data_IF_951921884269
#
_entry.id   IF_951921884269
#
_cell.length_a   1.000
_cell.length_b   1.000
_cell.length_c   1.000
_cell.angle_alpha   90.00
_cell.angle_beta   90.00
_cell.angle_gamma   90.00
#
_symmetry.space_group_name_H-M   'P 1'
#
loop_
_entity.id
_entity.type
_entity.pdbx_description
1 polymer ?
#
# COMPACT_ATOMS: atom_id res chain seq x y z
N UNK A 1 28.02 46.29 7.76
CA UNK A 1 27.97 45.48 9.46
C UNK A 1 26.60 44.01 8.84
N UNK A 2 27.79 42.62 8.51
CA UNK A 2 27.02 41.62 7.26
C UNK A 2 26.61 41.10 8.34
N UNK A 3 25.22 40.41 8.50
CA UNK A 3 24.61 39.50 9.16
C UNK A 3 24.56 38.37 8.29
N UNK A 4 25.63 37.34 9.41
CA UNK A 4 25.72 35.78 9.51
C UNK A 4 24.19 35.16 9.62
N UNK A 5 23.58 33.98 8.58
CA UNK A 5 22.92 33.61 8.60
C UNK A 5 22.91 32.46 10.02
N UNK A 6 22.15 32.15 10.58
CA UNK A 6 21.50 31.40 12.06
C UNK A 6 21.91 29.72 11.19
N UNK A 7 22.82 29.05 11.30
CA UNK A 7 22.58 28.22 10.99
C UNK A 7 21.51 27.02 11.90
N UNK A 8 20.35 26.61 11.11
CA UNK A 8 19.19 25.57 12.12
C UNK A 8 19.93 24.15 11.65
N UNK A 9 20.26 23.69 13.02
CA UNK A 9 20.73 21.97 13.26
C UNK A 9 19.85 21.42 12.46
N UNK A 10 19.86 20.67 11.87
CA UNK A 10 19.22 19.52 10.96
C UNK A 10 19.43 18.26 11.93
N UNK A 11 18.19 18.09 12.61
CA UNK A 11 18.58 17.09 13.61
C UNK A 11 17.91 15.70 12.82
N UNK A 12 19.13 15.27 12.37
CA UNK A 12 19.36 13.73 11.48
C UNK A 12 18.49 12.86 12.08
N UNK A 13 17.26 12.30 12.45
CA UNK A 13 16.39 11.42 12.70
C UNK A 13 17.03 10.29 11.83
N UNK A 14 18.07 9.41 12.17
CA UNK A 14 18.96 8.13 11.40
C UNK A 14 17.74 7.17 12.04
N UNK A 15 16.55 7.10 12.32
CA UNK A 15 15.95 6.07 12.70
C UNK A 15 15.85 5.11 11.64
N UNK A 16 16.80 4.10 11.34
CA UNK A 16 17.46 3.03 10.05
C UNK A 16 16.12 2.11 10.45
N UNK A 17 14.96 2.02 11.04
CA UNK A 17 14.17 1.06 11.04
C UNK A 17 13.37 0.81 9.78
N UNK A 18 13.72 -0.40 9.13
CA UNK A 18 13.23 -0.89 7.91
C UNK A 18 11.75 -0.97 8.52
N UNK A 19 10.94 -0.09 8.09
CA UNK A 19 9.92 -0.35 8.23
C UNK A 19 9.35 -1.19 6.85
N UNK A 20 9.48 -2.09 6.97
CA UNK A 20 8.93 -3.21 5.84
C UNK A 20 7.53 -2.28 5.67
N UNK A 21 6.94 -1.54 5.43
CA UNK A 21 5.87 -0.80 5.16
C UNK A 21 5.58 -2.04 3.83
N UNK A 22 4.01 -2.38 4.68
CA UNK A 22 2.99 -2.19 3.70
C UNK A 22 3.30 -1.11 2.61
N UNK A 23 3.69 -1.45 1.52
CA UNK A 23 3.65 -0.73 0.49
C UNK A 23 2.74 0.41 0.62
N UNK A 24 2.78 1.87 0.93
CA UNK A 24 1.48 2.76 1.02
C UNK A 24 0.76 2.57 0.03
N UNK A 25 -0.09 2.04 -0.55
CA UNK A 25 -0.85 1.20 -1.53
C UNK A 25 -2.22 0.96 -1.08
N UNK A 26 -3.43 1.37 -1.60
CA UNK A 26 -4.32 0.71 -1.46
C UNK A 26 -4.79 -0.60 -1.56
N UNK A 27 -4.95 -1.33 -0.12
CA UNK A 27 -5.49 -2.74 -0.20
C UNK A 27 -6.71 -3.09 -0.58
N UNK A 28 -6.82 -3.70 -2.26
CA UNK A 28 -8.44 -4.52 -2.48
C UNK A 28 -8.42 -6.03 -1.94
N UNK A 29 -9.94 -6.27 -1.04
CA UNK A 29 -10.25 -7.46 -1.08
C UNK A 29 -11.07 -7.70 -2.21
N UNK A 30 -11.24 -8.85 -2.86
CA UNK A 30 -12.22 -9.55 -3.64
C UNK A 30 -12.41 -10.75 -2.86
N UNK A 31 -13.83 -10.68 -2.47
CA UNK A 31 -14.88 -12.23 -2.78
C UNK A 31 -15.33 -12.64 -3.62
N UNK A 32 -15.01 -13.52 -3.98
CA UNK A 32 -15.35 -14.58 -5.17
C UNK A 32 -16.51 -15.86 -4.88
N UNK A 33 -17.47 -16.25 -5.92
CA UNK A 33 -17.58 -17.87 -5.51
C UNK A 33 -17.30 -18.62 -6.63
N UNK A 34 -17.14 -20.13 -6.73
CA UNK A 34 -16.45 -20.44 -7.43
C UNK A 34 -18.54 -21.90 -8.00
N UNK A 35 -18.52 -21.41 -9.14
CA UNK A 35 -20.14 -22.15 -9.61
C UNK A 35 -19.72 -23.50 -10.33
N UNK A 36 -20.15 -24.37 -9.80
CA UNK A 36 -19.23 -25.90 -10.55
C UNK A 36 -20.54 -26.64 -10.55
N UNK A 37 -20.90 -27.26 -11.64
CA UNK A 37 -21.95 -28.08 -11.86
C UNK A 37 -23.38 -27.61 -11.13
N UNK A 38 -23.71 -26.72 -11.32
CA UNK A 38 -25.20 -25.97 -10.79
C UNK A 38 -24.71 -25.51 -9.19
N UNK A 39 -23.67 -25.56 -8.55
CA UNK A 39 -23.49 -25.85 -6.94
C UNK A 39 -22.46 -24.21 -6.65
N UNK A 40 -23.18 -23.54 -5.73
CA UNK A 40 -21.98 -22.11 -5.58
C UNK A 40 -20.91 -22.71 -4.40
N UNK A 41 -19.96 -22.66 -4.90
CA UNK A 41 -18.93 -23.23 -3.82
C UNK A 41 -18.83 -22.31 -2.01
N UNK A 42 -17.97 -22.80 -1.49
CA UNK A 42 -17.98 -21.59 -0.28
C UNK A 42 -17.26 -20.12 -0.86
N UNK A 43 -17.18 -19.25 -0.52
CA UNK A 43 -16.36 -17.83 -0.69
C UNK A 43 -15.16 -17.63 -0.29
N UNK A 44 -14.53 -17.24 -1.31
CA UNK A 44 -13.06 -17.38 -1.46
C UNK A 44 -12.40 -16.15 -1.04
N UNK A 45 -11.73 -15.37 -0.32
CA UNK A 45 -11.02 -14.34 -0.23
C UNK A 45 -9.77 -14.30 -0.67
N UNK A 46 -9.25 -13.13 -1.51
CA UNK A 46 -8.28 -13.07 -1.94
C UNK A 46 -7.46 -11.24 -2.07
N UNK A 47 -6.07 -10.99 -1.12
CA UNK A 47 -6.14 -10.20 -1.48
C UNK A 47 -4.50 -9.47 -2.49
N UNK A 48 -5.44 -7.87 -3.04
CA UNK A 48 -4.79 -7.78 -4.08
C UNK A 48 -4.21 -5.99 -4.25
N UNK A 49 -3.13 -6.38 -3.92
CA UNK A 49 -1.91 -4.75 -3.78
C UNK A 49 -1.92 -4.52 -5.27
N UNK A 50 -2.36 -3.30 -5.61
CA UNK A 50 -2.69 -2.60 -6.82
C UNK A 50 -1.57 -2.07 -6.92
N UNK A 51 -0.96 -1.35 -8.18
CA UNK A 51 -0.04 -0.55 -8.15
C UNK A 51 -0.52 1.33 -7.64
N UNK A 52 0.80 1.90 -6.90
CA UNK A 52 -0.13 2.98 -6.09
C UNK A 52 -0.57 3.92 -6.91
N UNK A 53 -0.47 4.19 -8.13
CA UNK A 53 -1.27 4.91 -9.35
C UNK A 53 -2.66 4.59 -9.55
N UNK A 54 -2.97 3.47 -9.38
CA UNK A 54 -4.19 3.01 -9.75
C UNK A 54 -5.61 2.86 -8.99
N UNK A 55 -6.72 3.57 -9.85
CA UNK A 55 -7.63 3.98 -8.91
C UNK A 55 -8.65 2.75 -9.16
N UNK A 56 -8.33 1.87 -9.23
CA UNK A 56 -9.47 0.72 -9.76
C UNK A 56 -8.76 -0.90 -10.46
N UNK A 57 -9.60 -1.80 -10.11
CA UNK A 57 -9.20 -3.65 -10.61
C UNK A 57 -9.99 -3.92 -11.50
N UNK A 58 -9.21 -4.10 -12.57
CA UNK A 58 -9.23 -4.79 -14.36
C UNK A 58 -8.88 -5.86 -13.84
N UNK A 59 -10.20 -6.93 -14.46
CA UNK A 59 -9.85 -8.26 -15.07
C UNK A 59 -9.12 -8.19 -16.29
N UNK A 60 -8.12 -9.05 -15.87
CA UNK A 60 -7.49 -9.30 -17.49
C UNK A 60 -7.46 -9.95 -18.08
#
# INVERSE_FOLDING_TARGET
MERQPFAIDQEEAVGGGRLNGDQAGRNIHVVYFLSRKGRVEHPHLIRIQPPISSNGVRLK
#
